data_IF_406194299941
#
_entry.id   IF_406194299941
#
_cell.length_a   1.000
_cell.length_b   1.000
_cell.length_c   1.000
_cell.angle_alpha   90.00
_cell.angle_beta   90.00
_cell.angle_gamma   90.00
#
_symmetry.space_group_name_H-M   'P 1'
#
loop_
_entity.id
_entity.type
_entity.pdbx_description
1 polymer ?
#
# COMPACT_ATOMS: atom_id res chain seq x y z
N UNK A 1 7.60 -64.56 -15.13
CA UNK A 1 5.98 -64.06 -15.87
C UNK A 1 5.92 -62.35 -16.20
N UNK A 2 6.69 -61.77 -17.14
CA UNK A 2 7.18 -60.60 -17.29
C UNK A 2 5.74 -59.93 -17.98
N UNK A 3 5.46 -58.62 -17.69
CA UNK A 3 4.17 -58.05 -17.93
C UNK A 3 4.70 -56.48 -18.54
N UNK A 4 4.84 -56.64 -20.21
CA UNK A 4 4.92 -55.42 -20.27
C UNK A 4 3.94 -54.34 -20.13
N UNK A 5 4.19 -53.20 -20.16
CA UNK A 5 3.46 -51.64 -19.74
C UNK A 5 4.01 -51.30 -21.18
N UNK A 6 3.06 -50.86 -22.50
CA UNK A 6 3.06 -50.18 -23.22
C UNK A 6 2.87 -49.05 -22.84
N UNK A 7 3.84 -47.66 -23.84
CA UNK A 7 3.41 -45.88 -23.60
C UNK A 7 2.63 -45.76 -24.55
N UNK A 8 1.36 -45.19 -24.06
CA UNK A 8 0.52 -44.32 -24.80
C UNK A 8 1.19 -42.40 -25.26
N UNK A 9 1.27 -42.77 -26.37
CA UNK A 9 2.13 -41.13 -26.64
C UNK A 9 0.68 -40.23 -27.13
N UNK A 10 0.21 -39.64 -26.50
CA UNK A 10 -0.64 -38.60 -26.80
C UNK A 10 0.08 -37.08 -27.23
N UNK A 11 0.45 -36.53 -28.30
CA UNK A 11 0.68 -35.64 -28.84
C UNK A 11 -0.34 -34.41 -28.89
N UNK A 12 0.08 -33.75 -28.30
CA UNK A 12 -0.41 -31.87 -28.46
C UNK A 12 -0.36 -31.35 -30.18
N UNK A 13 -1.37 -30.37 -30.12
CA UNK A 13 -0.99 -30.30 -31.61
C UNK A 13 -0.69 -28.41 -31.47
N UNK A 14 -0.11 -28.28 -32.45
CA UNK A 14 0.63 -26.39 -32.05
C UNK A 14 -0.43 -25.59 -32.59
N UNK A 15 -1.05 -25.04 -32.25
CA UNK A 15 -2.01 -23.63 -32.49
C UNK A 15 -0.80 -22.95 -33.17
N UNK A 16 -1.30 -22.36 -34.27
CA UNK A 16 -0.26 -21.56 -35.23
C UNK A 16 -1.23 -20.00 -35.03
N UNK A 17 -0.45 -19.35 -34.16
CA UNK A 17 -1.33 -17.70 -33.91
C UNK A 17 -0.67 -17.09 -35.62
N UNK A 18 -1.69 -16.22 -36.31
CA UNK A 18 -1.19 -15.55 -37.64
C UNK A 18 -1.32 -14.13 -37.10
N UNK A 19 -0.14 -13.68 -37.34
CA UNK A 19 -0.04 -11.91 -37.25
C UNK A 19 -0.66 -10.94 -38.32
N UNK A 20 -1.53 -10.41 -38.24
CA UNK A 20 -2.09 -9.53 -39.15
C UNK A 20 -1.00 -7.95 -38.79
N UNK A 21 -0.82 -7.44 -39.31
CA UNK A 21 0.08 -6.67 -40.13
C UNK A 21 -1.06 -5.68 -40.73
N UNK A 22 -1.69 -4.43 -40.12
CA UNK A 22 -1.88 -3.60 -40.37
C UNK A 22 -0.89 -2.00 -40.99
N UNK A 23 -0.97 -2.07 -42.61
CA UNK A 23 -0.50 -1.11 -43.30
C UNK A 23 -1.27 0.09 -43.08
N UNK A 24 -1.08 1.55 -42.55
CA UNK A 24 -1.81 2.59 -42.44
C UNK A 24 -1.12 3.57 -43.26
N UNK A 25 -1.77 4.23 -44.02
CA UNK A 25 -1.05 4.93 -45.22
C UNK A 25 -0.98 6.03 -44.41
N UNK A 26 0.23 7.22 -44.78
CA UNK A 26 0.57 8.49 -44.53
C UNK A 26 -0.09 9.46 -45.59
N UNK A 27 -0.81 10.47 -45.58
CA UNK A 27 -1.12 11.60 -46.17
C UNK A 27 -0.83 12.95 -45.89
N UNK A 28 0.65 13.22 -46.45
CA UNK A 28 0.84 14.64 -46.78
C UNK A 28 0.27 15.55 -47.26
N UNK A 29 -0.20 17.01 -46.52
CA UNK A 29 -0.93 18.14 -46.93
C UNK A 29 0.35 19.11 -46.27
N UNK A 30 0.48 19.82 -47.21
CA UNK A 30 1.27 21.02 -47.22
C UNK A 30 0.71 22.08 -47.68
N UNK A 31 0.28 23.19 -47.42
CA UNK A 31 0.34 24.50 -47.95
C UNK A 31 0.79 25.26 -46.86
N UNK A 32 1.54 26.66 -47.10
CA UNK A 32 1.44 27.37 -48.17
C UNK A 32 1.05 28.57 -47.34
N UNK A 33 1.85 29.74 -46.28
CA UNK A 33 1.23 31.51 -46.21
C UNK A 33 2.46 31.92 -45.84
N UNK A 34 2.71 32.90 -46.39
CA UNK A 34 3.59 33.93 -46.11
C UNK A 34 3.40 35.08 -45.52
N UNK A 35 4.25 35.88 -44.84
CA UNK A 35 3.91 37.57 -44.10
C UNK A 35 4.92 37.62 -43.63
N UNK A 36 5.49 38.69 -44.03
CA UNK A 36 6.97 39.77 -43.20
C UNK A 36 6.48 41.06 -42.45
N UNK A 37 7.36 41.38 -42.04
CA UNK A 37 7.63 42.33 -41.47
C UNK A 37 7.63 42.61 -39.56
N UNK A 38 8.70 43.02 -39.21
CA UNK A 38 9.74 43.72 -39.72
C UNK A 38 10.14 44.47 -38.09
N UNK A 39 10.80 45.14 -37.79
CA UNK A 39 11.58 45.92 -36.52
C UNK A 39 12.22 45.73 -35.04
N UNK A 40 12.90 45.62 -34.96
CA UNK A 40 14.17 45.83 -33.98
C UNK A 40 13.67 46.56 -32.46
N UNK A 41 13.98 46.00 -31.60
CA UNK A 41 14.17 46.82 -29.92
C UNK A 41 15.34 46.12 -28.83
N UNK A 42 15.96 46.29 -28.83
CA UNK A 42 16.96 46.42 -27.57
C UNK A 42 17.12 45.54 -26.33
N UNK A 43 18.09 44.52 -26.05
CA UNK A 43 18.33 44.32 -25.12
C UNK A 43 18.65 45.32 -23.73
N UNK A 44 18.22 44.78 -22.73
CA UNK A 44 19.78 44.11 -22.22
C UNK A 44 19.39 43.18 -21.29
N UNK A 45 20.62 42.61 -20.59
CA UNK A 45 20.94 41.38 -19.68
C UNK A 45 20.22 41.60 -18.38
N UNK A 46 19.61 40.35 -17.88
CA UNK A 46 19.45 40.25 -16.47
C UNK A 46 19.71 38.58 -16.33
N UNK A 47 20.77 38.42 -15.67
CA UNK A 47 20.93 36.80 -15.41
C UNK A 47 20.18 36.72 -14.04
N UNK A 48 19.43 35.97 -13.90
CA UNK A 48 18.82 35.11 -12.40
C UNK A 48 18.81 34.19 -12.59
N UNK A 49 19.76 33.46 -12.14
CA UNK A 49 20.56 32.02 -11.91
C UNK A 49 19.63 31.23 -10.92
N UNK A 50 18.46 31.35 -11.43
CA UNK A 50 17.61 30.14 -10.29
C UNK A 50 18.46 28.96 -10.21
N UNK A 51 19.74 28.25 -9.56
CA UNK A 51 19.50 26.92 -8.94
C UNK A 51 18.89 26.56 -7.84
N UNK A 52 17.73 25.91 -8.75
CA UNK A 52 16.67 24.89 -8.02
C UNK A 52 17.72 23.62 -7.98
N UNK A 53 17.80 23.18 -6.79
CA UNK A 53 18.20 21.93 -5.96
C UNK A 53 17.06 21.73 -6.06
N UNK A 54 17.40 20.21 -6.83
CA UNK A 54 16.56 18.82 -6.26
C UNK A 54 16.61 18.42 -4.79
N UNK A 55 15.39 18.98 -4.00
CA UNK A 55 15.12 18.32 -2.86
C UNK A 55 14.57 16.73 -3.27
N UNK A 56 16.11 15.90 -2.91
CA UNK A 56 15.98 14.44 -2.88
C UNK A 56 14.92 14.10 -1.67
N UNK A 57 14.16 13.31 -2.42
CA UNK A 57 12.50 12.58 -1.25
C UNK A 57 13.15 11.99 -0.21
N UNK A 58 13.18 12.38 0.61
CA UNK A 58 13.43 11.91 2.22
C UNK A 58 13.07 9.91 1.73
N UNK A 59 14.16 9.44 2.01
CA UNK A 59 14.32 8.07 2.23
C UNK A 59 13.35 7.41 3.11
N UNK A 60 12.31 6.54 3.04
CA UNK A 60 11.40 6.58 3.88
C UNK A 60 12.05 4.76 4.02
N UNK A 61 13.26 4.78 5.10
CA UNK A 61 13.43 3.26 5.77
C UNK A 61 12.31 2.94 6.63
N UNK A 62 12.22 1.93 6.21
CA UNK A 62 11.34 0.66 6.89
C UNK A 62 11.75 1.47 8.88
N UNK A 63 10.38 1.41 10.01
CA UNK A 63 11.02 2.13 11.19
C UNK A 63 11.45 1.27 11.94
N UNK A 64 13.24 1.69 11.86
CA UNK A 64 13.70 0.93 12.54
C UNK A 64 13.35 1.15 13.84
N UNK A 65 13.14 -0.03 14.91
CA UNK A 65 12.84 0.20 16.00
C UNK A 65 13.31 1.32 16.96
N UNK A 66 12.50 1.95 17.55
CA UNK A 66 12.69 3.21 17.66
C UNK A 66 13.33 2.99 19.04
N UNK A 67 14.59 2.64 19.34
CA UNK A 67 15.09 2.45 20.62
C UNK A 67 15.28 4.03 21.59
N UNK A 68 14.44 3.46 22.64
CA UNK A 68 14.33 4.63 23.66
C UNK A 68 12.58 5.35 23.64
N UNK A 69 11.67 4.79 23.16
CA UNK A 69 10.79 4.96 23.64
C UNK A 69 10.11 3.99 24.51
N UNK A 70 10.58 4.31 26.09
CA UNK A 70 9.70 4.19 27.06
C UNK A 70 7.98 3.49 26.99
N UNK A 71 7.90 2.29 27.12
CA UNK A 71 6.18 1.73 27.00
C UNK A 71 5.27 1.94 27.94
N UNK A 72 5.90 2.97 29.00
CA UNK A 72 5.24 3.52 30.45
C UNK A 72 4.16 3.91 29.82
N UNK A 73 2.81 3.59 30.08
CA UNK A 73 1.54 4.27 29.36
C UNK A 73 1.68 5.68 30.72
N UNK A 74 0.61 6.48 29.74
CA UNK A 74 0.48 8.20 30.04
C UNK A 74 -0.62 7.78 31.19
N UNK A 75 -0.44 8.11 32.03
CA UNK A 75 -2.06 8.39 33.11
C UNK A 75 -3.17 9.44 32.67
N UNK A 76 -2.75 10.19 31.58
CA UNK A 76 -4.24 10.85 31.31
C UNK A 76 -4.51 10.17 30.21
N UNK A 77 -4.40 8.63 29.98
CA UNK A 77 -5.27 7.99 28.78
C UNK A 77 -5.78 7.31 29.60
N UNK A 78 -6.84 6.22 29.11
CA UNK A 78 -7.44 5.61 29.46
C UNK A 78 -6.01 3.64 29.28
N UNK A 79 -6.30 3.01 30.37
CA UNK A 79 -5.29 1.67 30.21
C UNK A 79 -5.49 1.16 28.95
N UNK A 80 -4.37 0.48 28.36
CA UNK A 80 -4.19 -0.12 27.24
C UNK A 80 -4.85 -1.45 27.52
N UNK A 81 -5.91 -2.26 26.65
CA UNK A 81 -6.48 -3.70 26.39
C UNK A 81 -5.82 -4.44 25.33
N UNK A 82 -5.12 -4.14 24.72
CA UNK A 82 -3.85 -4.43 23.99
C UNK A 82 -2.68 -4.13 24.23
N UNK A 83 -1.72 -4.78 24.07
CA UNK A 83 -0.18 -4.30 23.82
C UNK A 83 0.01 -2.97 22.88
N UNK A 84 0.89 -2.10 23.73
CA UNK A 84 1.44 -1.02 22.82
C UNK A 84 2.48 -1.32 21.99
N UNK A 85 3.02 -2.13 21.98
CA UNK A 85 4.27 -2.77 21.06
C UNK A 85 4.06 -2.96 19.56
N UNK A 86 4.74 -1.85 18.73
CA UNK A 86 4.50 -2.15 16.98
C UNK A 86 4.86 -3.57 16.74
N UNK A 87 3.60 -4.05 16.07
CA UNK A 87 3.18 -6.14 15.62
C UNK A 87 3.79 -5.67 14.55
N UNK A 88 4.54 -6.68 13.99
CA UNK A 88 5.57 -7.05 13.13
C UNK A 88 4.96 -8.85 12.09
N UNK A 89 4.89 -9.44 13.06
CA UNK A 89 5.08 -11.22 13.52
C UNK A 89 3.72 -11.39 13.16
N UNK A 90 3.53 -12.61 12.14
CA UNK A 90 2.03 -13.48 11.89
C UNK A 90 1.76 -14.09 12.44
N UNK A 91 0.60 -13.96 12.65
CA UNK A 91 -0.19 -15.15 13.13
C UNK A 91 -0.27 -16.52 12.95
N UNK A 92 0.00 -16.79 11.90
CA UNK A 92 0.43 -17.83 11.02
C UNK A 92 1.97 -18.65 11.53
N UNK A 93 2.77 -18.11 12.29
CA UNK A 93 4.14 -18.10 12.36
C UNK A 93 5.09 -18.03 11.35
N UNK A 94 6.51 -18.54 11.63
CA UNK A 94 7.53 -17.69 10.86
C UNK A 94 7.48 -17.84 9.35
N UNK A 95 6.73 -19.02 8.66
CA UNK A 95 6.86 -19.42 7.39
C UNK A 95 5.63 -18.85 6.79
N UNK A 96 4.95 -17.56 6.96
CA UNK A 96 3.69 -16.77 6.97
C UNK A 96 4.05 -15.38 6.05
N UNK A 97 3.39 -14.86 5.88
CA UNK A 97 3.37 -13.10 5.14
C UNK A 97 1.71 -12.71 5.60
N UNK A 98 1.77 -11.33 6.01
CA UNK A 98 0.56 -10.71 6.31
C UNK A 98 0.41 -9.46 4.90
N UNK A 99 -0.30 -9.96 4.03
CA UNK A 99 -0.62 -8.56 3.10
C UNK A 99 -1.19 -7.33 3.96
N UNK A 100 -0.70 -5.97 3.68
CA UNK A 100 -0.92 -4.55 4.17
C UNK A 100 -1.06 -3.60 3.37
N UNK A 101 -2.46 -3.18 3.21
CA UNK A 101 -2.76 -2.02 2.33
C UNK A 101 -3.20 -0.82 2.68
N UNK A 102 -2.67 -0.02 2.59
CA UNK A 102 -2.73 1.18 2.92
C UNK A 102 -2.99 2.63 2.28
N UNK A 103 -3.49 3.65 2.83
CA UNK A 103 -4.24 4.91 1.91
C UNK A 103 -5.53 5.10 1.62
N UNK A 104 -6.09 3.93 1.24
CA UNK A 104 -7.52 3.74 0.79
C UNK A 104 -8.46 4.24 1.56
N UNK A 105 -9.76 3.90 1.46
CA UNK A 105 -10.27 3.36 0.33
C UNK A 105 -10.00 4.38 -1.07
N UNK A 106 -10.43 3.71 -2.05
CA UNK A 106 -9.62 4.58 -3.57
C UNK A 106 -11.22 3.85 -4.39
N UNK A 107 -11.92 4.54 -5.10
CA UNK A 107 -13.09 3.81 -5.76
C UNK A 107 -12.77 3.27 -7.20
N UNK A 108 -11.64 3.39 -7.34
CA UNK A 108 -10.76 2.56 -8.38
C UNK A 108 -9.68 1.63 -8.10
N UNK A 109 -8.99 1.43 -7.02
CA UNK A 109 -7.93 1.09 -7.06
C UNK A 109 -8.01 -0.10 -5.98
N UNK A 110 -9.12 0.32 -4.61
CA UNK A 110 -9.77 -0.56 -3.86
C UNK A 110 -10.55 -1.66 -4.19
N UNK A 111 -11.23 -1.70 -4.97
CA UNK A 111 -11.95 -3.04 -5.59
C UNK A 111 -11.41 -3.84 -6.88
N UNK A 112 -10.04 -2.88 -7.16
CA UNK A 112 -9.15 -3.88 -7.68
C UNK A 112 -7.93 -4.82 -7.00
N UNK A 113 -7.54 -3.92 -5.88
CA UNK A 113 -6.65 -4.99 -5.09
C UNK A 113 -8.04 -6.27 -4.32
N UNK A 114 -9.08 -5.82 -4.14
CA UNK A 114 -9.85 -6.71 -3.42
C UNK A 114 -9.53 -7.89 -3.86
N UNK A 115 -10.63 -7.78 -5.54
CA UNK A 115 -10.79 -8.86 -6.97
C UNK A 115 -9.22 -9.61 -6.79
N UNK A 116 -8.21 -9.02 -6.78
CA UNK A 116 -6.73 -9.91 -6.68
C UNK A 116 -6.75 -10.89 -5.53
N UNK A 117 -7.30 -10.05 -4.14
CA UNK A 117 -6.76 -10.97 -2.90
C UNK A 117 -7.89 -11.80 -3.06
N UNK A 118 -9.34 -11.80 -3.57
CA UNK A 118 -10.79 -12.74 -3.92
C UNK A 118 -9.48 -13.54 -4.41
N UNK A 119 -8.95 -13.55 -5.49
CA UNK A 119 -8.96 -14.55 -6.72
C UNK A 119 -8.10 -15.38 -6.47
N UNK A 120 -7.26 -15.26 -5.43
CA UNK A 120 -6.00 -15.81 -4.49
C UNK A 120 -6.25 -16.13 -3.35
N UNK A 121 -7.79 -16.24 -3.14
CA UNK A 121 -8.39 -16.66 -1.91
C UNK A 121 -7.31 -16.14 -0.70
N UNK A 122 -6.31 -15.26 -0.26
CA UNK A 122 -6.19 -14.11 0.38
C UNK A 122 -6.65 -13.39 1.36
N UNK A 123 -6.40 -12.94 2.32
CA UNK A 123 -7.13 -12.02 3.33
C UNK A 123 -5.87 -11.31 3.78
N UNK A 124 -6.05 -9.72 3.78
CA UNK A 124 -5.47 -8.92 4.20
C UNK A 124 -5.80 -7.60 4.89
N UNK A 125 -4.78 -6.62 5.55
CA UNK A 125 -5.34 -5.61 6.92
C UNK A 125 -5.42 -4.28 5.40
N UNK A 126 -6.53 -3.68 5.47
CA UNK A 126 -6.42 -2.34 5.25
C UNK A 126 -6.34 -1.26 6.08
N UNK A 127 -5.40 -0.47 6.19
CA UNK A 127 -5.22 0.79 6.95
C UNK A 127 -5.83 1.94 6.16
N UNK A 128 -7.53 2.53 6.59
CA UNK A 128 -7.77 3.13 5.76
C UNK A 128 -7.95 4.53 6.63
N UNK A 129 -7.84 5.98 5.51
CA UNK A 129 -7.82 7.26 6.08
C UNK A 129 -9.43 7.72 6.48
N UNK A 130 -9.49 8.38 7.90
CA UNK A 130 -10.45 7.98 8.34
C UNK A 130 -11.57 9.11 6.98
N UNK A 131 -11.49 9.97 6.49
CA UNK A 131 -11.68 10.97 5.65
C UNK A 131 -12.20 10.68 4.27
N UNK A 132 -11.44 9.51 4.19
CA UNK A 132 -11.83 8.54 3.03
C UNK A 132 -12.94 7.56 3.39
N UNK A 133 -12.73 6.98 4.30
CA UNK A 133 -13.87 5.81 4.86
C UNK A 133 -14.94 6.55 4.80
N UNK A 134 -15.08 7.71 5.28
CA UNK A 134 -15.98 8.65 5.42
C UNK A 134 -16.61 9.14 4.11
N UNK A 135 -15.97 9.41 2.95
CA UNK A 135 -16.52 9.48 1.34
C UNK A 135 -17.02 8.18 0.92
N UNK A 136 -16.19 7.11 1.21
CA UNK A 136 -16.26 5.68 0.53
C UNK A 136 -17.38 4.64 1.64
N UNK A 137 -18.03 4.86 2.00
CA UNK A 137 -18.29 3.82 2.96
C UNK A 137 -18.87 2.16 1.93
N UNK A 138 -19.37 2.28 1.59
CA UNK A 138 -19.52 1.18 0.28
C UNK A 138 -18.00 0.43 0.42
N UNK A 139 -17.06 0.84 0.11
CA UNK A 139 -15.93 0.21 -0.44
C UNK A 139 -15.44 -0.08 1.31
N UNK A 140 -15.54 0.93 2.12
CA UNK A 140 -15.22 0.23 3.66
C UNK A 140 -16.34 -0.89 4.10
N UNK A 141 -17.18 -1.31 3.50
CA UNK A 141 -18.46 -1.87 3.79
C UNK A 141 -17.70 -3.70 2.74
N UNK A 142 -17.54 -3.33 1.60
CA UNK A 142 -17.22 -4.32 0.93
C UNK A 142 -15.73 -5.22 1.25
N UNK A 143 -14.79 -3.79 1.78
CA UNK A 143 -13.20 -4.71 2.84
C UNK A 143 -13.74 -6.23 3.68
N UNK A 144 -14.72 -5.57 4.46
CA UNK A 144 -15.25 -6.14 6.16
C UNK A 144 -15.82 -7.37 5.06
N UNK A 145 -17.36 -7.47 4.39
CA UNK A 145 -18.12 -8.12 3.76
C UNK A 145 -16.67 -9.72 3.39
N UNK A 146 -15.05 -9.16 2.50
CA UNK A 146 -14.71 -10.01 1.76
C UNK A 146 -13.58 -10.72 2.75
N UNK A 147 -13.83 -10.17 4.37
CA UNK A 147 -13.00 -10.79 5.38
C UNK A 147 -11.82 -10.44 5.61
N UNK A 148 -11.75 -9.03 5.03
CA UNK A 148 -10.38 -8.35 5.59
C UNK A 148 -10.34 -7.84 6.57
N UNK A 149 -9.25 -7.41 7.30
CA UNK A 149 -9.36 -6.52 8.60
C UNK A 149 -9.39 -5.16 8.56
N UNK A 150 -9.82 -4.25 9.33
CA UNK A 150 -9.34 -2.61 9.73
C UNK A 150 -8.27 -2.71 10.27
N UNK A 151 -7.47 -1.49 10.10
CA UNK A 151 -6.70 -0.73 10.50
C UNK A 151 -7.02 0.83 10.48
N UNK A 152 -6.67 1.46 11.17
CA UNK A 152 -6.78 2.78 11.56
C UNK A 152 -5.10 3.83 10.55
N UNK A 153 -5.92 4.63 9.97
CA UNK A 153 -4.74 5.59 9.56
C UNK A 153 -4.80 6.58 9.36
N UNK A 154 -4.97 6.77 10.87
CA UNK A 154 -5.64 8.51 11.36
C UNK A 154 -6.30 9.29 10.19
N UNK A 155 -6.78 10.49 10.46
CA UNK A 155 -8.17 11.31 10.10
C UNK A 155 -7.57 11.66 8.86
N UNK A 156 -6.26 12.30 8.84
CA UNK A 156 -5.77 13.21 7.31
C UNK A 156 -4.49 12.96 6.90
N UNK A 157 -3.81 11.58 7.07
CA UNK A 157 -3.15 11.29 6.97
C UNK A 157 -1.72 12.14 7.11
N UNK A 158 -1.57 12.66 8.25
CA UNK A 158 -0.29 13.53 7.94
C UNK A 158 1.15 12.80 8.95
N UNK A 159 1.86 13.22 8.23
CA UNK A 159 3.49 12.09 8.27
C UNK A 159 4.12 12.70 9.63
N UNK A 160 3.88 13.95 9.68
CA UNK A 160 4.47 14.38 10.90
C UNK A 160 3.88 14.64 12.39
N UNK A 161 2.94 13.36 12.34
CA UNK A 161 1.97 13.71 13.57
C UNK A 161 2.85 13.39 14.83
N UNK A 162 4.13 12.74 14.84
CA UNK A 162 5.64 12.73 15.64
C UNK A 162 5.14 14.10 16.51
N UNK A 163 5.45 14.69 15.43
CA UNK A 163 6.38 16.43 15.71
C UNK A 163 4.83 16.99 16.38
N UNK A 164 3.70 16.76 16.24
CA UNK A 164 1.96 17.59 16.48
C UNK A 164 2.11 17.45 17.97
N UNK A 165 1.41 17.99 18.57
CA UNK A 165 0.60 18.05 20.04
C UNK A 165 -0.32 16.82 20.44
N UNK A 166 0.02 16.47 21.63
CA UNK A 166 -1.07 15.11 22.09
C UNK A 166 -2.66 15.71 21.53
N UNK A 167 -2.98 16.76 21.77
CA UNK A 167 -4.25 16.58 21.21
C UNK A 167 -4.48 16.76 20.31
N UNK A 168 -3.71 16.85 18.84
CA UNK A 168 -3.79 16.40 17.80
C UNK A 168 -3.71 15.15 17.41
N UNK A 169 -2.86 14.69 17.82
CA UNK A 169 -2.47 12.97 17.86
C UNK A 169 -3.80 12.27 18.41
N UNK A 170 -4.54 12.74 19.71
CA UNK A 170 -5.56 11.89 19.60
C UNK A 170 -6.76 12.26 18.73
N UNK A 171 -6.61 13.53 19.02
CA UNK A 171 -7.88 13.98 17.14
C UNK A 171 -7.64 13.12 15.85
N UNK A 172 -6.84 12.69 15.72
CA UNK A 172 -6.24 11.80 14.72
C UNK A 172 -6.45 10.24 14.64
N UNK A 173 -6.41 9.78 15.31
CA UNK A 173 -6.36 8.54 15.63
C UNK A 173 -7.57 8.29 16.27
N UNK A 174 -8.44 9.06 17.30
CA UNK A 174 -9.66 8.84 17.76
C UNK A 174 -10.83 8.95 17.09
N UNK A 175 -10.74 9.85 16.33
CA UNK A 175 -11.13 10.49 15.23
C UNK A 175 -11.42 9.42 14.06
N UNK A 176 -9.91 9.10 13.58
CA UNK A 176 -10.41 8.13 12.31
C UNK A 176 -11.29 6.82 12.55
N UNK A 177 -10.92 6.43 14.02
CA UNK A 177 -11.61 4.84 14.33
C UNK A 177 -13.14 4.70 14.26
N UNK A 178 -13.59 6.50 14.52
CA UNK A 178 -15.02 6.39 14.80
C UNK A 178 -15.04 6.91 13.29
N UNK A 179 -14.88 7.48 12.01
CA UNK A 179 -15.22 7.35 11.03
C UNK A 179 -15.20 5.99 10.30
N UNK A 180 -14.31 5.39 10.95
CA UNK A 180 -14.61 3.85 10.35
C UNK A 180 -15.35 2.94 10.51
N UNK A 181 -15.44 2.94 12.02
CA UNK A 181 -16.59 2.25 12.59
C UNK A 181 -17.69 2.40 11.92
N UNK A 182 -18.43 3.59 11.98
CA UNK A 182 -19.49 4.69 10.95
C UNK A 182 -19.24 3.82 9.67
N UNK A 183 -17.95 4.00 8.78
CA UNK A 183 -18.46 3.68 7.56
C UNK A 183 -18.63 2.41 6.76
N UNK A 184 -17.81 1.54 7.74
CA UNK A 184 -17.91 -0.15 8.15
C UNK A 184 -19.65 -0.34 8.33
N UNK A 185 -20.27 0.41 9.05
CA UNK A 185 -21.48 -0.52 9.25
C UNK A 185 -21.30 -1.36 11.30
N UNK A 186 -20.16 -0.68 12.07
CA UNK A 186 -20.36 -0.69 13.28
C UNK A 186 -19.10 -1.89 13.09
N UNK A 187 -18.32 -1.93 12.41
CA UNK A 187 -16.57 -3.01 12.37
C UNK A 187 -15.77 -1.91 13.04
N UNK A 188 -14.98 -2.01 14.14
CA UNK A 188 -14.29 -1.86 14.47
C UNK A 188 -12.38 -2.01 13.95
N UNK A 189 -11.68 -0.76 14.01
CA UNK A 189 -10.81 -1.36 13.26
C UNK A 189 -9.57 -2.36 14.77
N UNK A 190 -9.01 -2.66 13.77
CA UNK A 190 -8.19 -4.27 14.98
C UNK A 190 -6.75 -3.44 15.05
N UNK A 191 -6.12 -2.37 14.16
CA UNK A 191 -4.83 -2.38 14.14
C UNK A 191 -5.08 -0.81 13.53
N UNK A 192 -3.98 -0.29 14.21
CA UNK A 192 -3.54 1.22 14.11
C UNK A 192 -1.93 1.61 13.55
N UNK A 193 -1.88 2.00 12.17
CA UNK A 193 -0.71 2.43 12.01
C UNK A 193 -1.01 3.81 11.52
N UNK A 194 0.48 4.35 12.15
CA UNK A 194 0.81 5.98 12.05
C UNK A 194 1.38 6.28 10.60
N UNK A 195 0.65 6.97 9.87
CA UNK A 195 1.37 7.36 8.53
C UNK A 195 2.83 7.43 8.53
N UNK A 196 3.64 7.15 7.26
CA UNK A 196 5.26 7.12 7.27
C UNK A 196 5.64 6.65 8.72
N UNK A 197 5.12 5.78 9.50
CA UNK A 197 5.48 5.62 10.41
C UNK A 197 5.68 5.97 11.40
N UNK A 198 4.94 7.42 11.58
CA UNK A 198 5.38 8.81 12.87
C UNK A 198 4.90 8.25 13.81
N UNK A 199 5.05 6.94 14.41
CA UNK A 199 4.66 6.62 15.99
C UNK A 199 5.41 7.22 17.13
N UNK A 200 4.07 7.65 18.61
CA UNK A 200 4.73 8.04 19.17
C UNK A 200 4.35 6.85 20.53
N UNK A 201 5.00 6.55 21.55
CA UNK A 201 4.52 6.60 22.60
C UNK A 201 2.72 6.89 23.02
N UNK A 202 2.71 8.17 23.11
CA UNK A 202 0.95 8.26 23.07
C UNK A 202 0.16 7.96 21.62
N UNK A 203 0.51 8.13 21.24
CA UNK A 203 0.08 7.64 19.42
C UNK A 203 -0.54 6.19 19.65
N UNK A 204 0.35 5.43 20.33
CA UNK A 204 0.32 3.64 20.50
C UNK A 204 -0.50 3.77 21.32
N UNK A 205 -0.28 4.03 22.24
CA UNK A 205 -1.37 4.33 23.78
C UNK A 205 -2.77 4.60 23.90
N UNK A 206 -3.04 5.78 22.31
CA UNK A 206 -4.78 5.74 22.55
C UNK A 206 -5.02 4.53 21.50
N UNK A 207 -4.38 4.21 20.37
CA UNK A 207 -4.84 3.09 19.85
C UNK A 207 -5.01 1.57 20.77
N UNK A 208 -3.83 1.62 21.70
CA UNK A 208 -4.23 0.67 22.21
C UNK A 208 -5.28 0.36 23.28
N UNK A 209 -5.71 1.38 24.18
CA UNK A 209 -6.78 1.79 24.98
C UNK A 209 -8.26 1.53 23.93
N UNK A 210 -8.26 1.78 22.77
CA UNK A 210 -9.48 1.31 21.89
C UNK A 210 -9.23 0.25 21.14
N UNK A 211 -8.11 -0.28 21.50
CA UNK A 211 -7.92 -2.15 21.55
C UNK A 211 -7.74 -2.41 19.88
N UNK A 212 -6.75 -1.54 19.44
CA UNK A 212 -6.26 -1.19 18.26
C UNK A 212 -4.65 -1.73 18.39
N UNK A 213 -4.07 -2.86 17.83
CA UNK A 213 -3.19 -3.01 18.19
C UNK A 213 -2.02 -2.26 16.88
N UNK A 214 -1.21 -1.08 17.35
CA UNK A 214 0.14 -1.02 16.50
C UNK A 214 0.38 -1.31 15.65
N UNK A 215 0.87 -1.45 14.20
CA UNK A 215 0.89 -2.34 13.36
C UNK A 215 2.08 -1.70 12.71
N UNK A 216 3.27 -2.00 12.05
CA UNK A 216 4.43 -1.66 11.56
C UNK A 216 4.48 -2.53 10.15
N UNK A 217 5.49 -2.92 9.41
CA UNK A 217 5.96 -3.48 8.16
C UNK A 217 7.59 -3.82 8.39
N UNK A 218 7.84 -4.91 8.02
CA UNK A 218 9.24 -5.31 7.89
C UNK A 218 9.45 -5.04 5.91
N UNK A 219 8.07 -5.22 5.02
CA UNK A 219 9.20 -5.15 3.94
C UNK A 219 8.06 -3.57 3.59
N UNK A 220 8.92 -2.86 3.11
CA UNK A 220 8.43 -1.55 2.33
C UNK A 220 8.65 -2.20 1.09
N UNK A 221 7.54 -1.52 0.45
CA UNK A 221 7.64 -2.40 -1.60
C UNK A 221 7.50 -0.78 -2.29
N UNK A 222 8.18 0.38 -1.77
CA UNK A 222 8.02 1.49 -2.35
C UNK A 222 6.75 1.92 -3.91
N UNK A 223 5.89 0.99 -3.41
CA UNK A 223 4.82 0.87 -4.52
C UNK A 223 4.04 2.19 -4.97
N UNK A 224 4.06 2.85 -4.15
CA UNK A 224 3.29 4.41 -3.99
C UNK A 224 4.30 5.25 -5.04
N UNK A 225 5.60 5.05 -4.78
CA UNK A 225 6.69 5.63 -6.18
C UNK A 225 6.42 5.38 -7.21
N UNK A 226 5.85 4.26 -7.47
CA UNK A 226 5.51 3.66 -9.25
C UNK A 226 7.01 3.03 -9.57
N UNK A 227 7.74 2.53 -9.08
CA UNK A 227 9.44 2.04 -9.58
C UNK A 227 8.85 1.61 -10.80
N UNK A 228 7.84 0.51 -11.17
CA UNK A 228 7.63 -0.45 -12.03
C UNK A 228 7.39 -2.14 -11.15
N UNK A 229 6.31 -2.55 -11.68
CA UNK A 229 5.93 -4.12 -11.26
C UNK A 229 7.03 -5.03 -10.79
N UNK A 230 7.97 -5.17 -11.65
CA UNK A 230 9.18 -6.27 -11.49
C UNK A 230 9.72 -5.94 -10.36
N UNK A 231 10.21 -4.25 -9.89
CA UNK A 231 10.91 -3.66 -9.00
C UNK A 231 10.20 -3.73 -7.58
N UNK A 232 9.15 -3.66 -7.44
CA UNK A 232 7.98 -4.38 -6.00
C UNK A 232 8.21 -5.54 -6.20
N UNK A 233 8.27 -6.32 -7.09
CA UNK A 233 8.57 -8.13 -6.80
C UNK A 233 9.82 -8.08 -6.68
N UNK A 234 10.86 -7.76 -7.02
CA UNK A 234 11.98 -7.86 -6.56
C UNK A 234 12.26 -7.12 -5.21
N UNK A 235 11.93 -6.38 -4.81
CA UNK A 235 11.89 -5.74 -3.24
C UNK A 235 11.65 -6.52 -2.19
N UNK A 236 10.32 -7.03 -2.75
CA UNK A 236 9.49 -8.11 -1.65
C UNK A 236 10.51 -9.12 -1.75
N UNK A 237 10.95 -9.74 -3.12
CA UNK A 237 11.76 -11.04 -2.52
C UNK A 237 13.36 -10.90 -2.22
N UNK A 238 14.09 -9.84 -2.10
CA UNK A 238 15.04 -9.46 -1.33
C UNK A 238 14.94 -8.90 0.17
N UNK A 239 13.72 -8.62 0.56
CA UNK A 239 13.23 -8.33 1.44
C UNK A 239 12.49 -9.13 2.67
N UNK A 240 12.39 -10.48 2.33
CA UNK A 240 11.02 -11.62 2.80
C UNK A 240 12.20 -11.92 4.06
N UNK A 241 13.41 -12.13 4.05
CA UNK A 241 13.99 -12.57 5.48
C UNK A 241 14.04 -11.65 6.66
N UNK A 242 13.99 -10.30 6.23
CA UNK A 242 13.20 -9.31 7.22
C UNK A 242 12.26 -9.27 8.17
N UNK A 243 10.77 -10.44 7.40
CA UNK A 243 10.23 -10.80 8.14
C UNK A 243 8.51 -10.86 7.57
N UNK A 244 7.87 -10.81 7.91
CA UNK A 244 6.49 -11.72 7.65
C UNK A 244 5.39 -10.32 6.73
N UNK A 245 5.53 -9.63 7.48
CA UNK A 245 4.40 -8.10 7.30
C UNK A 245 5.07 -6.87 5.94
N UNK A 246 4.30 -6.86 4.98
CA UNK A 246 4.46 -6.31 3.89
C UNK A 246 3.35 -5.76 3.45
N UNK A 247 3.99 -4.13 3.38
CA UNK A 247 3.23 -2.87 3.31
C UNK A 247 3.15 -2.48 1.45
N UNK A 248 2.06 -2.48 1.08
CA UNK A 248 1.78 -2.12 -0.30
C UNK A 248 0.36 -0.80 -0.26
N UNK A 249 -0.01 -0.39 -1.21
CA UNK A 249 -0.71 0.98 -0.85
C UNK A 249 -1.90 0.94 -1.82
N UNK A 250 -3.23 1.03 -2.04
CA UNK A 250 -4.32 1.30 -2.59
C UNK A 250 -4.97 2.98 -3.03
N UNK A 251 -4.55 3.67 -2.06
CA UNK A 251 -4.55 5.51 -2.24
C UNK A 251 -3.51 5.70 -2.67
N UNK A 252 -3.69 7.17 -2.86
CA UNK A 252 -3.14 8.26 -3.12
C UNK A 252 -2.33 8.22 -4.89
N UNK A 253 -2.99 7.81 -6.05
CA UNK A 253 -2.70 7.84 -7.28
C UNK A 253 -2.99 6.56 -7.90
N UNK A 254 -2.30 6.50 -8.82
CA UNK A 254 -2.37 5.49 -9.96
C UNK A 254 -1.78 4.19 -9.45
N UNK A 255 -2.72 3.03 -9.09
CA UNK A 255 -1.81 1.77 -8.36
C UNK A 255 -1.83 0.94 -9.26
N UNK A 256 -2.02 0.84 -10.12
CA UNK A 256 -2.03 -0.27 -11.91
C UNK A 256 -1.28 -1.03 -11.50
N UNK A 257 0.43 -0.58 -11.09
CA UNK A 257 1.64 -1.40 -11.01
C UNK A 257 1.48 -2.40 -9.28
N UNK A 258 1.35 -1.66 -8.45
CA UNK A 258 0.47 -2.66 -6.91
C UNK A 258 -0.17 -3.51 -7.50
N UNK A 259 -1.61 -3.28 -8.26
CA UNK A 259 -2.42 -4.42 -8.34
C UNK A 259 -1.61 -5.34 -9.64
N UNK A 260 -1.04 -4.94 -10.44
CA UNK A 260 -0.44 -6.16 -10.89
C UNK A 260 0.99 -6.77 -10.44
N UNK A 261 1.72 -6.50 -9.64
CA UNK A 261 2.19 -6.74 -8.24
C UNK A 261 1.78 -7.76 -7.51
N UNK A 262 0.74 -7.65 -7.25
CA UNK A 262 -0.04 -8.54 -6.24
C UNK A 262 -0.42 -9.78 -6.78
N UNK A 263 -0.91 -9.71 -8.03
CA UNK A 263 -1.25 -10.40 -9.03
C UNK A 263 -0.22 -11.80 -9.10
N UNK A 264 0.71 -11.22 -9.24
CA UNK A 264 1.79 -11.79 -9.59
C UNK A 264 2.69 -12.36 -8.52
N UNK A 265 2.47 -11.91 -7.33
CA UNK A 265 3.48 -11.67 -6.10
C UNK A 265 2.48 -13.11 -5.37
N UNK A 266 1.00 -13.08 -5.02
CA UNK A 266 0.69 -14.21 -4.35
C UNK A 266 0.33 -15.35 -4.57
N UNK A 267 0.27 -15.76 -6.09
CA UNK A 267 0.92 -17.29 -6.49
C UNK A 267 2.18 -17.69 -6.40
N UNK A 268 3.05 -16.84 -6.11
CA UNK A 268 4.80 -17.20 -6.21
C UNK A 268 4.68 -17.51 -4.79
N UNK A 269 4.24 -16.86 -3.48
CA UNK A 269 4.26 -16.87 -2.42
C UNK A 269 3.94 -18.57 -1.78
N UNK A 270 2.49 -18.35 -2.23
CA UNK A 270 1.97 -19.58 -2.43
C UNK A 270 2.69 -20.89 -2.92
N UNK A 271 3.40 -20.99 -4.04
CA UNK A 271 4.11 -22.04 -4.53
C UNK A 271 5.25 -22.08 -3.77
N UNK A 272 6.34 -21.27 -3.23
CA UNK A 272 7.06 -21.08 -2.34
C UNK A 272 6.82 -21.53 -0.80
N UNK A 273 5.62 -21.91 -0.29
CA UNK A 273 5.08 -22.30 0.75
C UNK A 273 4.45 -21.46 1.94
N UNK A 274 4.79 -20.08 1.39
CA UNK A 274 3.98 -19.50 2.29
C UNK A 274 2.80 -19.12 2.74
N UNK A 275 2.30 -19.33 3.94
CA UNK A 275 1.11 -19.32 4.61
C UNK A 275 0.25 -17.88 4.73
N UNK A 276 -0.57 -17.26 4.00
CA UNK A 276 -1.15 -16.34 4.63
C UNK A 276 -1.69 -15.95 5.57
N UNK A 277 -1.32 -14.91 6.53
CA UNK A 277 -1.95 -14.66 7.99
C UNK A 277 -2.49 -13.08 8.36
N UNK A 278 -2.57 -12.72 9.39
CA UNK A 278 -2.88 -11.63 9.96
C UNK A 278 -1.70 -11.33 10.54
N UNK A 279 -1.42 -9.39 10.88
CA UNK A 279 0.24 -9.51 12.19
C UNK A 279 -1.08 -10.17 13.26
N UNK A 280 0.05 -10.20 14.37
CA UNK A 280 -0.27 -10.61 15.28
C UNK A 280 -1.16 -9.24 16.53
N UNK A 281 -1.96 -9.81 17.29
CA UNK A 281 -2.56 -8.37 18.19
C UNK A 281 -2.34 -8.31 19.66
#
# INVERSE_FOLDING_TARGET
MRRDVRRVGTGWPAVAAAVATVVGASVLGAMGGTGAGGAAGSRPDDRVRATASPTSPAHHTSPRPIAGQTSVPDPGLPAPVVSMDIAHASDKGPHAVNITVDDGPDPVWTPRVLRVLRDNGVKAVFCVIGTKAAELPAVVRQIVAEGHRLCDHTVHHDTTMDHKPRSFQYAEVAGAAQMIEQASGGVKPLYYRAPGGAFTPYSRQIAASMGMRPLGWNIDTDDYKRPGTQAILNTVEHELPNGPTILFHDGGGDRSQTVAALAALLPRLRNQGYRFGFPVR
#
